data_IF_964241785502
#
_entry.id   IF_964241785502
#
_cell.length_a   1.000
_cell.length_b   1.000
_cell.length_c   1.000
_cell.angle_alpha   90.00
_cell.angle_beta   90.00
_cell.angle_gamma   90.00
#
_symmetry.space_group_name_H-M   'P 1'
#
loop_
_entity.id
_entity.type
_entity.pdbx_description
1 polymer ?
#
# COMPACT_ATOMS: atom_id res chain seq x y z
N UNK A 1 8.71 -8.20 -1.82
CA UNK A 1 9.91 -8.04 -1.89
C UNK A 1 10.01 -7.20 -0.09
N UNK A 2 10.46 -7.61 0.42
CA UNK A 2 10.85 -7.32 2.08
C UNK A 2 12.34 -6.61 2.48
N UNK A 3 12.58 -5.68 3.07
CA UNK A 3 14.23 -4.91 3.50
C UNK A 3 14.00 -5.19 5.60
N UNK A 4 15.31 -5.37 5.73
CA UNK A 4 14.77 -5.96 7.26
C UNK A 4 15.79 -3.98 7.67
N UNK A 5 15.84 -4.24 8.61
CA UNK A 5 16.24 -2.92 9.35
C UNK A 5 17.88 -3.53 10.35
N UNK A 6 18.75 -3.61 9.99
CA UNK A 6 20.07 -3.71 10.41
C UNK A 6 20.82 -3.03 11.04
N UNK A 7 21.82 -3.70 11.80
CA UNK A 7 22.46 -2.58 12.77
C UNK A 7 23.34 -2.18 11.68
N UNK A 8 23.92 -1.15 11.27
CA UNK A 8 25.06 -0.55 10.30
C UNK A 8 26.26 -0.93 10.30
N UNK A 9 26.90 -1.82 9.92
CA UNK A 9 27.97 -2.43 9.44
C UNK A 9 29.10 -0.97 9.63
N UNK A 10 30.25 -1.41 11.17
CA UNK A 10 31.25 -0.42 11.62
C UNK A 10 30.72 0.39 12.90
N UNK A 11 28.93 0.03 12.93
CA UNK A 11 29.31 1.55 14.07
C UNK A 11 28.36 0.61 15.23
N UNK A 12 29.30 -0.63 15.77
CA UNK A 12 29.36 -1.48 16.81
C UNK A 12 29.50 -0.18 18.22
N UNK A 13 30.06 0.73 18.14
CA UNK A 13 30.32 1.99 19.23
C UNK A 13 28.94 2.64 19.28
N UNK A 14 27.65 2.48 18.71
CA UNK A 14 26.94 3.47 18.80
C UNK A 14 25.62 3.07 19.31
N UNK A 15 25.19 1.59 18.91
CA UNK A 15 24.04 0.75 18.77
C UNK A 15 22.80 1.48 17.98
N UNK A 16 23.23 2.21 17.13
CA UNK A 16 22.10 3.07 16.32
C UNK A 16 21.13 2.17 15.29
N UNK A 17 20.14 2.07 15.43
CA UNK A 17 19.39 0.96 14.43
C UNK A 17 19.42 2.03 13.12
N UNK A 18 19.09 1.12 12.27
CA UNK A 18 19.23 1.50 10.63
C UNK A 18 17.50 2.11 10.42
N UNK A 19 17.40 3.49 10.22
CA UNK A 19 16.67 4.22 10.13
C UNK A 19 15.38 3.68 8.60
N UNK A 20 14.09 3.91 8.53
CA UNK A 20 13.22 3.30 8.09
C UNK A 20 13.56 3.89 6.45
N UNK A 21 13.92 5.13 6.62
CA UNK A 21 14.59 6.33 4.97
C UNK A 21 15.68 5.64 4.34
N UNK A 22 16.42 5.25 5.17
CA UNK A 22 17.56 4.18 4.47
C UNK A 22 16.90 2.72 3.93
N UNK A 23 16.74 2.19 4.75
CA UNK A 23 15.55 1.04 3.98
C UNK A 23 14.62 1.00 3.26
N UNK A 24 14.03 2.03 3.11
CA UNK A 24 13.50 2.63 1.79
C UNK A 24 14.44 2.59 0.56
N UNK A 25 15.25 3.41 0.83
CA UNK A 25 16.24 3.49 -0.22
C UNK A 25 17.36 1.96 -1.13
N UNK A 26 16.96 1.44 -0.23
CA UNK A 26 17.98 -0.15 0.01
C UNK A 26 16.92 -0.77 -1.08
N UNK A 27 15.46 -0.78 -0.74
CA UNK A 27 14.50 -1.36 -1.07
C UNK A 27 14.25 -1.06 -2.36
N UNK A 28 14.17 0.90 -3.02
CA UNK A 28 13.72 1.01 -4.13
C UNK A 28 14.83 0.77 -5.25
N UNK A 29 16.02 0.85 -4.57
CA UNK A 29 16.87 0.08 -5.93
C UNK A 29 16.56 -1.02 -6.17
N UNK A 30 16.69 -2.21 -5.32
CA UNK A 30 16.29 -3.14 -6.02
C UNK A 30 15.37 -3.50 -6.54
N UNK A 31 14.23 -2.91 -5.95
CA UNK A 31 13.07 -3.16 -7.03
C UNK A 31 13.40 -2.13 -8.50
N UNK A 32 13.96 -1.32 -8.65
CA UNK A 32 13.79 -0.42 -9.81
C UNK A 32 15.11 -1.82 -10.74
N UNK A 33 15.81 -2.58 -10.17
CA UNK A 33 17.02 -3.41 -10.68
C UNK A 33 16.27 -4.85 -11.05
N UNK A 34 15.35 -5.17 -10.59
CA UNK A 34 14.51 -6.73 -10.51
C UNK A 34 13.22 -6.15 -11.66
N UNK A 35 12.51 -5.27 -11.54
CA UNK A 35 11.54 -4.60 -12.23
C UNK A 35 11.77 -2.98 -13.04
N UNK A 36 12.75 -2.68 -13.72
CA UNK A 36 13.23 -2.04 -14.71
C UNK A 36 11.96 -0.93 -15.22
N UNK A 37 11.17 -1.79 -15.57
CA UNK A 37 9.92 -1.06 -16.71
C UNK A 37 8.70 -1.28 -15.81
N UNK A 38 8.40 -2.00 -14.86
CA UNK A 38 7.27 -1.71 -14.17
C UNK A 38 6.65 0.02 -13.85
N UNK A 39 5.65 0.05 -14.67
CA UNK A 39 4.80 1.31 -13.87
C UNK A 39 4.81 0.90 -12.12
N UNK A 40 4.94 1.63 -11.15
CA UNK A 40 4.68 1.64 -10.00
C UNK A 40 4.48 3.59 -9.55
N UNK A 41 3.05 3.45 -8.94
CA UNK A 41 2.40 4.36 -8.36
C UNK A 41 2.97 4.03 -6.37
N UNK A 42 3.67 4.57 -5.66
CA UNK A 42 4.15 4.33 -4.24
C UNK A 42 3.38 5.28 -3.47
N UNK A 43 2.24 4.37 -2.79
CA UNK A 43 1.77 4.93 -1.56
C UNK A 43 2.44 5.13 -0.35
N UNK A 44 2.59 6.28 0.45
CA UNK A 44 3.61 6.58 1.21
C UNK A 44 2.90 7.14 2.64
N UNK A 45 3.07 7.20 3.81
CA UNK A 45 2.88 7.82 4.99
C UNK A 45 3.62 9.17 5.03
N UNK A 46 3.33 9.81 6.34
CA UNK A 46 4.17 10.75 6.78
C UNK A 46 4.98 11.29 6.90
N UNK A 47 6.00 10.20 7.24
CA UNK A 47 7.61 10.05 7.23
C UNK A 47 8.40 10.40 5.91
N UNK A 48 7.72 10.19 4.58
CA UNK A 48 8.09 10.10 3.30
C UNK A 48 8.22 11.50 2.74
N UNK A 49 7.51 12.59 3.18
CA UNK A 49 7.18 13.96 2.35
C UNK A 49 8.74 14.40 2.72
N UNK A 50 9.67 14.15 2.05
CA UNK A 50 11.26 14.77 2.44
C UNK A 50 11.49 14.72 0.50
N UNK A 51 12.25 15.61 0.21
CA UNK A 51 12.73 16.15 -1.52
C UNK A 51 13.64 15.09 -1.71
N UNK A 52 14.96 14.29 -1.05
CA UNK A 52 15.27 13.03 -1.29
C UNK A 52 14.95 12.09 -2.00
N UNK A 53 13.60 11.53 -1.03
CA UNK A 53 12.60 10.32 -1.02
C UNK A 53 11.76 10.99 -2.76
N UNK A 54 11.43 12.12 -2.71
CA UNK A 54 10.43 12.08 -4.12
C UNK A 54 11.41 12.64 -5.46
N UNK A 55 12.88 13.16 -5.04
CA UNK A 55 13.74 13.21 -6.06
C UNK A 55 13.86 11.72 -6.93
N UNK A 56 13.71 10.82 -5.78
CA UNK A 56 14.46 9.60 -6.24
C UNK A 56 13.20 8.78 -6.94
N UNK A 57 11.98 9.10 -6.61
CA UNK A 57 10.64 8.51 -7.56
C UNK A 57 11.00 9.08 -8.83
N UNK A 58 10.98 10.71 -9.02
CA UNK A 58 11.19 11.05 -9.99
C UNK A 58 11.95 10.32 -11.06
N UNK A 59 13.42 10.07 -10.25
CA UNK A 59 14.61 9.37 -10.98
C UNK A 59 14.06 8.32 -11.48
N UNK A 60 13.50 7.60 -10.91
CA UNK A 60 12.85 5.93 -11.54
C UNK A 60 11.73 6.17 -12.37
N UNK A 61 11.25 7.58 -12.53
CA UNK A 61 9.55 7.17 -13.33
C UNK A 61 8.43 6.79 -12.45
N UNK A 62 8.53 6.56 -11.44
CA UNK A 62 7.84 6.02 -10.38
C UNK A 62 6.70 7.40 -9.84
N UNK A 63 5.27 7.02 -9.65
CA UNK A 63 4.64 7.72 -9.27
C UNK A 63 3.96 7.98 -8.15
N UNK A 64 3.89 8.84 -6.94
CA UNK A 64 3.28 8.02 -5.90
C UNK A 64 2.51 9.10 -5.33
N UNK A 65 1.54 9.01 -3.47
CA UNK A 65 0.94 9.67 -3.47
C UNK A 65 1.28 9.43 -2.40
N UNK A 66 2.03 10.44 -1.42
CA UNK A 66 2.45 10.64 0.39
C UNK A 66 1.69 11.34 1.07
N UNK A 67 1.75 11.23 2.35
CA UNK A 67 0.63 11.62 3.37
C UNK A 67 1.63 12.78 3.53
N UNK A 68 0.38 14.07 3.78
CA UNK A 68 1.37 15.42 3.89
C UNK A 68 0.89 15.44 5.53
N UNK A 69 1.25 15.64 6.61
CA UNK A 69 1.37 16.37 7.73
C UNK A 69 1.47 17.55 8.00
N UNK A 70 0.52 18.50 8.88
CA UNK A 70 0.26 19.87 9.41
C UNK A 70 1.55 20.38 9.73
N UNK A 71 2.52 20.02 9.95
CA UNK A 71 3.54 20.49 10.63
C UNK A 71 4.80 19.63 9.41
N UNK A 72 4.78 19.20 8.46
CA UNK A 72 5.29 18.92 7.59
C UNK A 72 5.98 19.87 6.41
N UNK A 73 6.79 20.24 5.73
CA UNK A 73 7.12 21.01 4.91
C UNK A 73 6.11 22.53 4.63
N UNK A 74 6.40 22.89 5.58
CA UNK A 74 6.23 24.29 5.98
C UNK A 74 5.91 25.48 4.63
N UNK A 75 7.04 25.63 3.64
CA UNK A 75 6.81 26.06 2.23
C UNK A 75 6.17 25.69 1.51
N UNK A 76 5.61 24.33 1.34
CA UNK A 76 4.76 23.70 0.44
C UNK A 76 3.06 24.17 1.39
N UNK A 77 2.93 24.07 2.49
CA UNK A 77 1.54 24.73 3.06
C UNK A 77 1.54 26.56 2.91
N UNK A 78 2.37 27.20 2.57
CA UNK A 78 2.53 28.48 2.37
C UNK A 78 2.08 28.31 1.15
N UNK A 79 2.68 28.03 0.24
CA UNK A 79 2.00 27.66 -1.39
C UNK A 79 0.64 27.31 -1.46
N UNK A 80 0.04 26.10 -0.48
CA UNK A 80 -1.02 25.66 -1.12
C UNK A 80 -1.85 26.87 -0.47
N UNK A 81 -1.53 27.48 0.77
CA UNK A 81 -2.57 28.72 0.92
C UNK A 81 -2.78 29.70 -0.06
N UNK A 82 -1.56 29.91 -0.48
CA UNK A 82 -1.49 31.44 -1.11
C UNK A 82 -1.62 31.10 -3.20
N UNK A 83 -1.60 30.13 -3.47
CA UNK A 83 -2.16 29.69 -5.05
C UNK A 83 -3.15 28.80 -5.29
N UNK A 84 -4.30 28.37 -3.88
CA UNK A 84 -5.45 27.75 -3.62
C UNK A 84 -6.43 29.13 -3.55
N UNK A 85 -5.70 30.45 -3.27
CA UNK A 85 -6.94 31.33 -3.74
C UNK A 85 -6.88 31.48 -5.25
N UNK A 86 -6.18 31.24 -5.88
CA UNK A 86 -5.85 31.38 -7.87
C UNK A 86 -6.76 30.40 -7.70
N UNK A 87 -6.37 29.42 -7.63
CA UNK A 87 -6.92 27.55 -8.07
C UNK A 87 -8.36 27.26 -7.99
N UNK A 88 -8.88 28.03 -7.90
CA UNK A 88 -10.61 27.76 -6.84
C UNK A 88 -11.14 26.93 -7.51
N UNK A 89 -11.09 27.00 -9.03
CA UNK A 89 -11.59 25.84 -9.72
C UNK A 89 -11.37 24.53 -9.30
N UNK A 90 -10.30 24.37 -8.75
CA UNK A 90 -9.98 23.16 -8.00
C UNK A 90 -10.55 22.42 -7.61
N UNK A 91 -11.77 21.54 -7.23
CA UNK A 91 -12.30 21.11 -6.64
C UNK A 91 -13.57 19.79 -6.94
N UNK A 92 -13.43 19.13 -6.15
CA UNK A 92 -14.55 17.59 -6.74
C UNK A 92 -15.59 17.51 -4.85
N UNK A 93 -17.10 17.71 -5.70
CA UNK A 93 -17.73 17.22 -4.42
C UNK A 93 -18.18 15.85 -5.09
N UNK A 94 -18.00 14.93 -3.74
CA UNK A 94 -18.30 13.28 -4.79
C UNK A 94 -18.98 12.57 -3.27
N UNK A 95 -20.08 11.32 -3.67
CA UNK A 95 -20.29 10.46 -2.31
C UNK A 95 -19.37 8.89 -3.01
N UNK A 96 -18.85 9.03 -2.21
CA UNK A 96 -18.02 7.48 -1.87
C UNK A 96 -18.57 6.11 -0.89
N UNK A 97 -19.33 5.29 -1.28
CA UNK A 97 -19.50 4.11 -0.14
C UNK A 97 -20.47 5.34 0.52
N UNK A 98 -20.48 5.43 2.29
CA UNK A 98 -21.23 5.81 3.26
C UNK A 98 -20.79 7.05 3.25
N UNK A 99 -19.76 8.00 2.35
CA UNK A 99 -19.16 9.16 2.79
C UNK A 99 -19.03 9.96 2.07
N UNK A 100 -19.55 11.87 2.19
CA UNK A 100 -19.40 12.68 1.17
C UNK A 100 -18.18 12.94 1.41
N UNK A 101 -17.22 13.29 0.19
CA UNK A 101 -16.13 14.10 0.16
C UNK A 101 -16.33 14.78 -0.40
N UNK A 102 -15.41 15.82 -0.25
CA UNK A 102 -15.22 17.40 -0.99
C UNK A 102 -13.35 17.43 -1.11
N UNK A 103 -13.28 17.37 -2.11
CA UNK A 103 -11.82 17.56 -2.75
C UNK A 103 -11.54 18.63 -2.67
N UNK A 104 -10.34 19.14 -2.82
CA UNK A 104 -10.02 20.56 -2.96
C UNK A 104 -7.95 20.31 -3.34
N UNK A 105 -7.42 20.38 -4.42
CA UNK A 105 -6.93 20.35 -4.79
C UNK A 105 -5.71 21.41 -5.29
N UNK A 106 -4.58 21.89 -5.04
CA UNK A 106 -3.31 22.97 -5.47
C UNK A 106 -2.45 22.19 -6.65
N UNK A 107 -2.15 22.10 -7.80
CA UNK A 107 -1.12 22.07 -8.44
C UNK A 107 -0.09 23.19 -9.07
N UNK A 108 1.33 22.49 -9.30
CA UNK A 108 2.62 23.21 -9.85
C UNK A 108 2.95 23.97 -8.25
N UNK A 109 3.06 23.63 -7.38
CA UNK A 109 4.07 24.13 -6.46
C UNK A 109 5.45 24.06 -6.39
N UNK A 110 5.81 24.74 -6.73
CA UNK A 110 7.52 24.50 -6.66
C UNK A 110 8.26 24.57 -5.24
N UNK A 111 8.55 23.35 -4.46
CA UNK A 111 9.48 22.90 -3.93
C UNK A 111 10.38 22.55 -4.13
N UNK A 112 11.30 23.42 -2.87
CA UNK A 112 13.05 23.85 -2.92
C UNK A 112 13.50 22.71 -1.30
N UNK A 113 14.65 22.46 -1.59
CA UNK A 113 15.31 21.51 -0.61
C UNK A 113 16.60 21.39 -0.41
N UNK A 114 17.13 20.81 0.42
CA UNK A 114 18.71 20.87 0.83
C UNK A 114 19.13 22.35 1.14
N UNK A 115 20.34 22.14 2.04
CA UNK A 115 20.75 23.78 2.39
C UNK A 115 21.29 24.70 1.65
N UNK A 116 20.78 24.23 0.32
CA UNK A 116 21.40 25.48 -0.77
C UNK A 116 20.38 26.19 -0.97
N UNK A 117 18.71 25.11 -1.33
CA UNK A 117 18.00 25.48 -1.99
C UNK A 117 18.09 25.31 -3.65
N UNK A 118 18.93 24.91 -3.91
CA UNK A 118 19.01 24.53 -5.44
C UNK A 118 18.50 23.49 -6.05
N UNK A 119 18.11 22.43 -5.24
CA UNK A 119 17.08 21.26 -5.51
C UNK A 119 15.87 21.45 -5.91
N UNK A 120 14.93 21.59 -7.01
CA UNK A 120 13.63 21.92 -6.96
C UNK A 120 12.63 20.65 -7.46
N UNK A 121 11.19 20.73 -6.79
CA UNK A 121 10.94 19.57 -7.49
C UNK A 121 9.08 20.62 -7.53
N UNK A 122 8.27 20.25 -8.71
CA UNK A 122 7.21 20.43 -8.88
C UNK A 122 6.52 19.46 -8.37
N UNK A 123 5.48 19.59 -7.32
CA UNK A 123 4.41 18.65 -5.99
C UNK A 123 2.94 18.98 -6.78
N UNK A 124 1.83 18.30 -6.11
CA UNK A 124 0.62 18.61 -6.55
C UNK A 124 0.33 17.96 -5.25
N UNK A 125 -0.44 19.06 -4.32
CA UNK A 125 -1.40 18.66 -3.10
C UNK A 125 -2.37 18.60 -3.43
N UNK A 126 -3.81 17.09 -2.43
CA UNK A 126 -4.88 16.97 -2.72
C UNK A 126 -5.24 17.02 -0.88
N UNK A 127 -6.38 17.90 -0.90
CA UNK A 127 -6.94 17.64 0.37
C UNK A 127 -8.53 17.31 0.30
N UNK A 128 -8.86 16.72 0.84
CA UNK A 128 -10.10 15.53 0.93
C UNK A 128 -10.34 15.65 2.34
N UNK A 129 -11.74 16.62 2.49
CA UNK A 129 -12.56 16.37 3.45
C UNK A 129 -13.77 15.17 3.82
N UNK A 130 -14.05 14.53 4.75
CA UNK A 130 -14.99 13.84 4.37
C UNK A 130 -16.27 13.85 5.81
N UNK A 131 -17.10 13.58 5.47
CA UNK A 131 -18.16 13.60 6.40
C UNK A 131 -19.17 12.07 6.29
N UNK A 132 -19.73 11.48 7.52
CA UNK A 132 -20.20 10.47 7.45
C UNK A 132 -21.13 10.48 8.92
N UNK A 133 -22.37 9.77 8.74
CA UNK A 133 -22.70 9.23 9.81
C UNK A 133 -22.61 8.02 10.26
N UNK A 134 -22.38 7.77 11.70
CA UNK A 134 -21.95 6.34 12.04
C UNK A 134 -23.09 6.19 13.47
N UNK A 135 -23.69 5.08 13.24
CA UNK A 135 -24.35 4.65 14.47
C UNK A 135 -23.58 4.26 15.62
N UNK A 136 -23.83 5.40 17.01
CA UNK A 136 -23.17 4.76 18.17
C UNK A 136 -24.05 3.89 19.15
N UNK A 137 -23.53 2.77 19.01
CA UNK A 137 -23.73 1.86 20.16
C UNK A 137 -23.93 2.02 21.54
N UNK A 138 -23.27 2.53 22.15
CA UNK A 138 -23.13 3.62 23.33
C UNK A 138 -24.42 4.07 23.62
N UNK A 139 -24.84 5.03 22.31
CA UNK A 139 -25.94 6.05 22.98
C UNK A 139 -26.85 5.68 22.02
N UNK A 140 -26.84 4.97 21.26
CA UNK A 140 -28.51 4.35 20.24
C UNK A 140 -28.81 5.53 19.35
N UNK A 141 -27.80 6.52 19.22
CA UNK A 141 -27.96 7.28 18.43
C UNK A 141 -26.82 7.61 16.66
N UNK A 142 -27.43 8.36 15.85
CA UNK A 142 -26.43 8.47 14.86
C UNK A 142 -25.38 10.12 15.20
N UNK A 143 -24.13 9.59 14.87
CA UNK A 143 -23.45 10.67 15.49
C UNK A 143 -22.74 11.22 13.50
N UNK A 144 -22.54 12.29 13.40
CA UNK A 144 -21.73 12.63 12.38
C UNK A 144 -20.55 12.97 13.39
N UNK A 145 -19.57 12.28 11.92
CA UNK A 145 -18.32 12.05 12.06
C UNK A 145 -17.30 12.74 11.02
N UNK A 146 -16.50 13.49 11.03
CA UNK A 146 -15.34 14.07 9.90
C UNK A 146 -13.72 13.19 9.74
N UNK A 147 -13.50 13.55 9.10
CA UNK A 147 -11.76 13.10 8.92
C UNK A 147 -11.51 14.05 7.68
N UNK A 148 -9.73 14.61 8.10
CA UNK A 148 -9.49 14.89 6.91
C UNK A 148 -8.27 14.42 6.66
N UNK A 149 -7.90 14.76 4.93
CA UNK A 149 -6.56 13.68 4.42
C UNK A 149 -6.11 14.66 3.37
N UNK A 150 -4.51 14.45 3.67
CA UNK A 150 -3.85 15.14 2.62
C UNK A 150 -2.68 14.28 2.26
N UNK A 151 -2.82 14.47 0.91
CA UNK A 151 -1.58 13.84 0.21
C UNK A 151 -0.69 14.90 -0.47
N UNK A 152 -0.04 14.56 -0.81
CA UNK A 152 1.25 14.73 -1.94
C UNK A 152 1.44 14.06 -3.47
N UNK A 153 0.75 14.39 -4.26
CA UNK A 153 1.12 13.48 -5.89
C UNK A 153 2.10 14.22 -6.40
N UNK A 154 2.95 13.29 -7.25
CA UNK A 154 3.70 13.47 -8.16
C UNK A 154 3.29 13.63 -9.39
N UNK A 155 1.52 13.36 -10.01
CA UNK A 155 1.20 13.68 -10.89
C UNK A 155 0.27 15.02 -10.79
N UNK A 156 -0.12 15.76 -11.54
CA UNK A 156 -1.00 17.03 -11.88
C UNK A 156 -2.62 16.01 -11.55
N UNK A 157 -3.41 16.59 -10.69
CA UNK A 157 -4.79 16.45 -9.98
C UNK A 157 -6.02 17.07 -10.98
N UNK A 158 -6.45 16.89 -11.27
CA UNK A 158 -8.40 17.07 -12.05
C UNK A 158 -9.10 16.42 -11.60
N UNK A 159 -10.45 16.73 -11.75
CA UNK A 159 -11.52 16.40 -11.48
C UNK A 159 -11.77 14.84 -12.33
N UNK A 160 -11.34 14.12 -13.19
CA UNK A 160 -11.09 13.13 -13.71
C UNK A 160 -10.35 12.59 -13.13
N UNK A 161 -8.77 12.54 -12.19
CA UNK A 161 -8.24 11.70 -11.40
C UNK A 161 -7.70 11.91 -10.45
N UNK A 162 -8.59 12.51 -9.43
CA UNK A 162 -8.57 12.98 -7.98
C UNK A 162 -8.74 11.83 -7.60
N UNK A 163 -9.91 11.60 -8.20
CA UNK A 163 -11.25 10.60 -7.59
C UNK A 163 -10.04 8.81 -7.65
N UNK A 164 -9.53 8.97 -8.56
CA UNK A 164 -8.86 7.31 -8.72
C UNK A 164 -7.59 7.28 -8.16
N UNK A 165 -6.72 8.41 -7.82
CA UNK A 165 -5.77 8.45 -6.86
C UNK A 165 -6.02 8.72 -5.49
N UNK A 166 -6.57 9.07 -4.95
CA UNK A 166 -7.25 9.23 -3.55
C UNK A 166 -7.81 8.03 -3.02
N UNK A 167 -8.51 7.59 -4.00
CA UNK A 167 -9.77 6.38 -2.98
C UNK A 167 -9.72 5.53 -3.52
N UNK A 168 -9.10 4.75 -4.88
CA UNK A 168 -8.38 3.49 -5.33
C UNK A 168 -6.58 3.38 -5.22
N UNK A 169 -6.28 4.42 -4.97
CA UNK A 169 -4.97 4.55 -4.88
C UNK A 169 -4.34 5.07 -3.18
N UNK A 170 -4.32 6.01 -2.63
CA UNK A 170 -3.76 6.30 -1.45
C UNK A 170 -3.90 5.99 -0.53
N UNK A 171 -5.73 5.90 -0.54
CA UNK A 171 -6.24 4.80 0.60
C UNK A 171 -6.21 3.36 0.93
N UNK A 172 -5.86 2.64 -0.45
CA UNK A 172 -4.72 1.35 -0.12
C UNK A 172 -4.27 1.46 0.29
N UNK A 173 -2.99 2.39 0.96
CA UNK A 173 -2.21 2.66 1.87
C UNK A 173 -2.83 1.87 3.15
N UNK A 174 -3.67 1.71 3.56
CA UNK A 174 -4.30 0.86 4.79
C UNK A 174 -4.02 -0.76 4.62
N UNK A 175 -4.31 -0.98 3.03
CA UNK A 175 -3.70 -2.74 2.99
C UNK A 175 -3.04 -3.28 3.87
N UNK A 176 -1.67 -2.38 3.72
CA UNK A 176 -0.82 -2.93 4.64
C UNK A 176 -0.97 -3.36 5.64
N UNK A 177 -1.70 -2.76 6.55
CA UNK A 177 -2.14 -2.73 7.82
C UNK A 177 -2.50 -3.88 8.13
N UNK A 178 -3.85 -3.95 6.99
CA UNK A 178 -4.42 -5.02 7.35
C UNK A 178 -3.84 -6.36 6.80
N UNK A 179 -2.95 -6.10 5.93
CA UNK A 179 -2.21 -7.55 5.73
C UNK A 179 -1.36 -7.86 6.64
N UNK A 180 -0.63 -7.09 7.71
CA UNK A 180 -0.12 -7.15 8.89
C UNK A 180 -1.13 -7.94 10.49
N UNK A 181 -1.90 -7.52 10.11
CA UNK A 181 -2.78 -7.83 11.42
C UNK A 181 -3.80 -9.32 10.91
N UNK A 182 -3.78 -9.30 9.35
CA UNK A 182 -3.75 -11.03 9.09
C UNK A 182 -2.66 -11.80 9.68
N UNK A 183 -1.47 -11.51 9.42
CA UNK A 183 -0.34 -12.36 9.93
C UNK A 183 0.19 -12.32 11.28
N UNK A 184 -0.11 -11.49 12.03
CA UNK A 184 0.14 -11.71 13.54
C UNK A 184 -1.38 -12.05 13.95
N UNK A 185 -2.77 -11.75 13.98
CA UNK A 185 -3.90 -12.67 14.41
C UNK A 185 -4.71 -13.45 13.95
N UNK A 186 -4.15 -14.04 12.18
CA UNK A 186 -5.00 -14.75 12.01
C UNK A 186 -4.70 -16.21 11.32
N UNK A 187 -3.68 -16.80 12.30
CA UNK A 187 -3.46 -18.11 12.48
C UNK A 187 -1.35 -18.36 11.56
N UNK A 188 -1.11 -17.41 11.40
CA UNK A 188 -0.10 -17.17 11.04
C UNK A 188 1.36 -16.96 12.09
N UNK A 189 0.56 -16.39 13.43
CA UNK A 189 1.03 -16.29 14.51
C UNK A 189 3.02 -15.37 14.48
N UNK A 190 2.51 -14.34 13.80
CA UNK A 190 3.65 -13.57 13.36
C UNK A 190 4.30 -13.25 14.35
N UNK A 191 4.06 -12.70 15.52
CA UNK A 191 4.37 -12.46 16.96
C UNK A 191 5.45 -13.89 17.81
N UNK A 192 4.98 -14.98 17.40
CA UNK A 192 5.70 -15.33 17.82
C UNK A 192 7.44 -16.09 17.28
N UNK A 193 7.98 -16.34 18.44
CA UNK A 193 9.18 -16.30 18.32
C UNK A 193 9.80 -18.50 18.34
N UNK A 194 9.79 -18.43 16.95
CA UNK A 194 9.96 -19.41 16.28
C UNK A 194 11.58 -20.32 16.01
N UNK A 195 12.49 -19.32 16.48
CA UNK A 195 13.87 -19.21 16.27
C UNK A 195 14.29 -17.65 17.28
N UNK A 196 15.73 -18.08 18.28
CA UNK A 196 15.92 -17.59 19.08
C UNK A 196 17.41 -16.34 18.00
N UNK A 197 17.60 -17.45 16.64
CA UNK A 197 18.75 -17.38 16.06
C UNK A 197 17.94 -16.39 14.77
N UNK A 198 18.53 -14.70 14.46
CA UNK A 198 18.24 -13.42 13.65
C UNK A 198 18.15 -14.46 12.43
N UNK A 199 18.92 -14.87 11.68
CA UNK A 199 19.11 -15.73 9.96
C UNK A 199 17.91 -16.93 10.44
N UNK A 200 17.64 -17.40 11.51
CA UNK A 200 16.14 -18.18 10.98
C UNK A 200 15.24 -17.29 10.94
N UNK A 201 15.12 -16.40 12.14
CA UNK A 201 13.94 -15.68 12.28
C UNK A 201 13.70 -14.83 10.81
N UNK A 202 14.58 -14.54 10.15
CA UNK A 202 14.31 -13.75 8.55
C UNK A 202 13.98 -15.16 7.91
N UNK A 203 14.19 -16.32 7.97
CA UNK A 203 13.72 -17.42 6.75
C UNK A 203 12.63 -17.44 7.23
N UNK A 204 12.04 -17.67 8.83
CA UNK A 204 10.31 -17.68 8.99
C UNK A 204 9.51 -16.95 8.62
N UNK A 205 9.92 -15.56 8.33
CA UNK A 205 9.12 -14.45 8.14
C UNK A 205 9.19 -14.37 6.74
N UNK A 206 9.83 -14.94 5.62
CA UNK A 206 9.41 -15.16 4.17
C UNK A 206 9.00 -16.28 3.75
N UNK A 207 8.86 -17.32 4.58
CA UNK A 207 8.24 -18.69 4.33
C UNK A 207 6.69 -17.81 4.77
N UNK A 208 6.41 -17.46 5.85
CA UNK A 208 4.99 -16.94 6.32
C UNK A 208 4.72 -15.92 5.53
N UNK A 209 4.97 -14.85 4.45
CA UNK A 209 4.76 -14.51 3.42
C UNK A 209 4.64 -14.94 2.52
N UNK A 210 5.57 -16.16 2.09
CA UNK A 210 5.07 -16.58 1.09
C UNK A 210 3.81 -17.57 1.12
N UNK A 211 3.50 -18.39 2.19
CA UNK A 211 2.05 -18.93 2.68
C UNK A 211 0.95 -17.81 2.80
N UNK A 212 1.13 -16.77 3.21
CA UNK A 212 -0.02 -15.61 3.20
C UNK A 212 -0.04 -15.37 1.67
N UNK A 213 0.65 -14.99 0.65
CA UNK A 213 0.63 -15.05 -0.73
C UNK A 213 -0.15 -16.06 -1.28
N UNK A 214 0.32 -17.37 -1.12
CA UNK A 214 -0.29 -18.32 -1.43
C UNK A 214 -2.21 -18.64 -1.11
N UNK A 215 -2.01 -18.54 -0.04
CA UNK A 215 -3.33 -18.33 0.67
C UNK A 215 -4.41 -17.52 0.22
N UNK A 216 -3.85 -16.04 -0.45
CA UNK A 216 -4.39 -14.87 -1.07
C UNK A 216 -4.92 -15.43 -2.30
N UNK A 217 -3.91 -15.95 -3.16
CA UNK A 217 -4.28 -16.58 -4.35
C UNK A 217 -5.41 -17.22 -4.57
N UNK A 218 -5.22 -18.46 -3.44
CA UNK A 218 -6.20 -19.03 -3.41
C UNK A 218 -7.16 -18.96 -3.19
N UNK A 219 -7.54 -18.16 -2.17
CA UNK A 219 -8.77 -17.80 -2.06
C UNK A 219 -9.75 -17.13 -2.59
N UNK A 220 -9.04 -16.06 -3.47
CA UNK A 220 -9.10 -15.20 -5.00
C UNK A 220 -9.15 -15.80 -5.81
N UNK A 221 -9.33 -16.83 -6.02
CA UNK A 221 -9.10 -17.98 -7.67
C UNK A 221 -10.53 -18.29 -8.01
N UNK A 222 -11.36 -17.78 -9.23
CA UNK A 222 -12.46 -17.90 -9.60
C UNK A 222 -12.56 -19.55 -9.55
N UNK A 223 -11.72 -20.41 -9.62
CA UNK A 223 -11.56 -21.49 -9.92
C UNK A 223 -12.26 -22.23 -7.98
N UNK A 224 -11.10 -21.73 -7.21
CA UNK A 224 -11.83 -22.33 -5.90
C UNK A 224 -13.26 -21.70 -5.31
N UNK A 225 -13.59 -20.54 -5.51
CA UNK A 225 -14.72 -20.06 -5.94
C UNK A 225 -16.02 -20.66 -6.64
N UNK A 226 -15.85 -21.42 -7.68
CA UNK A 226 -16.22 -22.07 -8.25
C UNK A 226 -17.20 -23.29 -7.71
N UNK A 227 -15.64 -23.81 -7.40
CA UNK A 227 -15.69 -25.17 -6.34
C UNK A 227 -16.97 -25.26 -5.30
N UNK A 228 -16.65 -24.16 -4.25
CA UNK A 228 -17.07 -23.48 -3.04
C UNK A 228 -18.76 -23.21 -3.88
N UNK A 229 -19.23 -22.68 -4.72
CA UNK A 229 -20.17 -22.43 -5.41
C UNK A 229 -20.87 -24.02 -5.76
N UNK A 230 -20.45 -24.93 -5.97
CA UNK A 230 -20.98 -26.17 -6.80
C UNK A 230 -20.85 -27.39 -4.90
N UNK A 231 -19.73 -27.55 -5.09
CA UNK A 231 -19.69 -28.17 -3.82
C UNK A 231 -20.17 -27.80 -2.79
N UNK A 232 -20.42 -26.68 -2.11
CA UNK A 232 -20.43 -26.04 -1.05
C UNK A 232 -18.84 -26.38 0.11
N UNK A 233 -19.05 -25.49 0.90
CA UNK A 233 -17.73 -25.63 2.13
C UNK A 233 -17.26 -26.82 2.34
N UNK A 234 -18.25 -27.55 2.88
CA UNK A 234 -18.00 -28.87 3.86
C UNK A 234 -17.27 -29.99 2.10
N UNK A 235 -17.85 -29.76 1.26
CA UNK A 235 -17.75 -30.29 -0.31
C UNK A 235 -16.17 -30.40 -0.42
N UNK A 236 -15.71 -28.70 -0.63
CA UNK A 236 -14.61 -28.16 -0.63
C UNK A 236 -13.24 -28.52 0.49
N UNK A 237 -13.63 -28.59 1.79
CA UNK A 237 -13.32 -29.24 2.97
C UNK A 237 -12.66 -30.87 2.54
N UNK A 238 -13.64 -31.60 1.91
CA UNK A 238 -13.61 -32.65 1.55
C UNK A 238 -12.92 -33.31 0.57
N UNK A 239 -13.02 -32.77 -0.08
CA UNK A 239 -12.24 -32.85 -1.63
C UNK A 239 -10.54 -32.37 -1.45
N UNK A 240 -10.39 -31.39 -0.53
CA UNK A 240 -8.68 -30.86 -0.35
C UNK A 240 -8.37 -32.14 0.93
N UNK A 241 -9.38 -32.75 1.60
CA UNK A 241 -8.87 -33.83 2.43
C UNK A 241 -8.43 -34.91 1.41
N UNK A 242 -9.19 -35.27 0.67
CA UNK A 242 -9.38 -36.24 -0.48
C UNK A 242 -8.52 -36.06 -1.61
N UNK A 243 -7.57 -34.70 -1.56
CA UNK A 243 -6.29 -34.73 -2.46
C UNK A 243 -5.19 -34.88 -1.70
N UNK A 244 -5.45 -34.51 -0.42
CA UNK A 244 -4.19 -35.04 0.38
C UNK A 244 -4.22 -36.33 0.73
N UNK A 245 -4.91 -37.12 0.44
CA UNK A 245 -5.14 -38.69 1.14
C UNK A 245 -4.86 -39.59 0.20
N UNK A 246 -5.35 -39.16 -1.05
CA UNK A 246 -5.75 -39.93 -2.28
C UNK A 246 -4.38 -39.89 -3.14
N UNK A 247 -4.04 -41.50 -4.42
CA UNK A 247 -2.90 -41.18 -5.16
C UNK A 247 -3.21 -39.80 -6.36
N UNK A 248 -1.84 -39.34 -6.47
CA UNK A 248 -2.37 -37.77 -6.15
C UNK A 248 -2.62 -36.88 -7.78
N UNK A 249 -2.86 -37.60 -8.99
CA UNK A 249 -3.07 -36.26 -10.11
C UNK A 249 -3.02 -37.40 -11.65
N UNK A 250 -4.62 -37.02 -11.79
CA UNK A 250 -4.62 -38.13 -13.11
C UNK A 250 -4.05 -37.26 -14.41
N UNK A 251 -2.34 -38.21 -14.62
CA UNK A 251 -1.60 -37.40 -15.78
C UNK A 251 -2.82 -37.10 -16.84
N UNK A 252 -3.45 -36.97 -17.05
CA UNK A 252 -4.39 -36.77 -18.42
C UNK A 252 -5.11 -35.27 -18.02
N UNK A 253 -5.41 -35.22 -16.68
CA UNK A 253 -5.74 -33.70 -16.11
C UNK A 253 -4.46 -32.54 -15.94
N UNK A 254 -3.70 -33.45 -15.53
CA UNK A 254 -2.30 -32.35 -15.77
C UNK A 254 -1.67 -32.22 -16.95
N UNK A 255 -1.51 -33.17 -17.67
CA UNK A 255 -1.54 -32.62 -19.00
C UNK A 255 -2.62 -31.58 -19.54
N UNK A 256 -3.75 -31.81 -19.69
CA UNK A 256 -4.90 -30.89 -20.28
C UNK A 256 -4.59 -29.34 -19.68
N UNK A 257 -4.25 -29.29 -18.16
CA UNK A 257 -3.80 -28.00 -17.31
C UNK A 257 -2.61 -27.84 -18.12
N UNK A 258 -1.58 -28.25 -18.33
CA UNK A 258 -0.26 -27.98 -18.66
C UNK A 258 -0.55 -27.04 -19.89
N UNK A 259 -1.70 -27.62 -20.96
CA UNK A 259 -1.31 -27.79 -22.65
C UNK A 259 -1.93 -26.74 -22.37
N UNK A 260 -3.46 -25.99 -21.35
CA UNK A 260 -3.62 -24.90 -21.58
C UNK A 260 -3.25 -23.87 -21.14
N UNK A 261 -3.49 -22.49 -21.81
CA UNK A 261 -2.63 -21.12 -20.95
C UNK A 261 -2.88 -20.71 -19.87
N UNK A 262 -1.87 -21.12 -19.43
CA UNK A 262 -1.61 -20.87 -17.64
C UNK A 262 -1.98 -19.52 -17.68
N UNK A 263 -3.27 -19.49 -17.28
CA UNK A 263 -4.14 -17.46 -16.64
C UNK A 263 -4.18 -17.86 -15.90
N UNK A 264 -3.60 -17.28 -14.67
CA UNK A 264 -4.45 -17.18 -12.92
C UNK A 264 -5.50 -16.10 -13.46
N UNK A 265 -6.42 -16.31 -13.55
CA UNK A 265 -7.62 -15.28 -12.96
C UNK A 265 -7.67 -14.97 -11.38
N UNK A 266 -8.23 -13.69 -10.94
CA UNK A 266 -8.41 -13.81 -9.82
C UNK A 266 -9.65 -12.78 -9.84
N UNK A 267 -10.67 -12.96 -9.07
CA UNK A 267 -12.00 -12.54 -8.66
C UNK A 267 -12.31 -11.40 -7.79
#
# INVERSE_FOLDING_TARGET
>A
MTEFLDYTEGDQQRNKQDCELKAFHRLAARLKRHFPRLPVLLLLDGLYPNGPVMQLCRQYHWQYMIVLQDDSLPSVWEEVEGLGKLQVNNHLERIWGNRKQHFHWVNDIEYRYGNTGRNRLILHVVICQETWEEFDSKTAAIVQKQSRHVWISSTRLSQQNVHELCNLGARHRWGIESSFLVEKCHGYNYEHCFSYNWNAMKGYHFLMRLGHLINILAQRTEYLAGLVHQRGVRGLIRFLLETFVGPWLHAENVRALLDSPCQLRLE
#
